data_IF_247673962749
#
_entry.id   IF_247673962749
#
_cell.length_a   1.000
_cell.length_b   1.000
_cell.length_c   1.000
_cell.angle_alpha   90.00
_cell.angle_beta   90.00
_cell.angle_gamma   90.00
#
_symmetry.space_group_name_H-M   'P 1'
#
loop_
_entity.id
_entity.type
_entity.pdbx_description
1 polymer ?
#
# COMPACT_ATOMS: atom_id res chain seq x y z
N UNK A 1 -59.21 -19.81 21.38
CA UNK A 1 -57.86 -20.34 20.99
C UNK A 1 -57.16 -19.60 19.83
N UNK A 2 -56.64 -18.20 19.90
CA UNK A 2 -55.99 -17.10 18.68
C UNK A 2 -55.16 -16.74 19.11
N UNK A 3 -54.02 -17.51 20.68
CA UNK A 3 -52.80 -16.62 20.78
C UNK A 3 -51.63 -17.52 20.28
N UNK A 4 -51.78 -18.95 19.41
CA UNK A 4 -50.71 -19.51 19.19
C UNK A 4 -50.26 -19.28 17.39
N UNK A 5 -51.21 -18.52 17.08
CA UNK A 5 -50.84 -18.63 15.21
C UNK A 5 -50.30 -17.39 15.02
N UNK A 6 -49.78 -16.41 16.39
CA UNK A 6 -48.84 -15.45 15.62
C UNK A 6 -47.52 -15.63 15.70
N UNK A 7 -47.34 -16.31 16.82
CA UNK A 7 -45.94 -16.74 17.29
C UNK A 7 -45.09 -17.45 16.60
N UNK A 8 -45.24 -18.03 15.41
CA UNK A 8 -44.15 -18.23 14.54
C UNK A 8 -43.95 -16.69 13.83
N UNK A 9 -44.52 -16.23 13.24
CA UNK A 9 -44.29 -15.06 12.82
C UNK A 9 -43.20 -14.09 13.64
N UNK A 10 -43.77 -13.93 14.88
CA UNK A 10 -43.11 -13.08 15.97
C UNK A 10 -41.80 -13.34 16.02
N UNK A 11 -41.42 -15.31 16.03
CA UNK A 11 -40.52 -15.57 16.25
C UNK A 11 -39.60 -15.63 14.78
N UNK A 12 -40.02 -15.37 13.76
CA UNK A 12 -39.13 -15.17 12.21
C UNK A 12 -39.15 -13.94 12.28
N UNK A 13 -39.62 -12.67 12.12
CA UNK A 13 -39.17 -11.14 12.73
C UNK A 13 -37.83 -11.26 13.68
N UNK A 14 -38.45 -11.88 15.24
CA UNK A 14 -36.91 -12.12 15.76
C UNK A 14 -35.83 -12.61 15.37
N UNK A 15 -35.67 -13.02 14.22
CA UNK A 15 -34.86 -13.96 13.81
C UNK A 15 -34.09 -12.82 12.92
N UNK A 16 -34.86 -12.00 12.00
CA UNK A 16 -34.75 -11.33 10.95
C UNK A 16 -33.54 -10.03 11.87
N UNK A 17 -34.26 -9.59 12.48
CA UNK A 17 -33.61 -8.54 14.04
C UNK A 17 -32.62 -8.84 14.16
N UNK A 18 -32.45 -9.74 14.91
CA UNK A 18 -31.39 -10.23 15.82
C UNK A 18 -30.13 -11.15 14.52
N UNK A 19 -30.53 -11.65 13.10
CA UNK A 19 -29.01 -12.15 12.46
C UNK A 19 -29.01 -10.74 11.43
N UNK A 20 -30.04 -10.14 10.65
CA UNK A 20 -30.12 -8.77 9.98
C UNK A 20 -29.58 -7.27 10.73
N UNK A 21 -30.46 -6.90 11.39
CA UNK A 21 -30.89 -5.82 12.42
C UNK A 21 -29.51 -5.29 13.21
N UNK A 22 -29.05 -6.69 14.48
CA UNK A 22 -28.79 -6.53 15.47
C UNK A 22 -26.88 -5.96 14.70
N UNK A 23 -26.45 -7.15 13.98
CA UNK A 23 -25.33 -6.72 13.40
C UNK A 23 -24.98 -5.66 12.65
N UNK A 24 -26.25 -5.12 12.02
CA UNK A 24 -25.97 -3.81 11.13
C UNK A 24 -26.19 -2.97 12.23
N UNK A 25 -26.68 -2.86 13.52
CA UNK A 25 -26.77 -1.91 14.70
C UNK A 25 -25.39 -2.02 15.50
N UNK A 26 -24.85 -3.06 15.23
CA UNK A 26 -23.25 -3.08 16.26
C UNK A 26 -22.12 -2.67 15.32
N UNK A 27 -22.72 -2.50 14.07
CA UNK A 27 -21.76 -1.76 12.88
C UNK A 27 -21.61 -0.18 12.95
N UNK A 28 -20.19 0.27 13.67
CA UNK A 28 -19.77 1.77 13.86
C UNK A 28 -20.29 2.19 12.64
N UNK A 29 -21.42 3.80 13.28
CA UNK A 29 -22.25 4.54 12.15
C UNK A 29 -21.24 5.04 10.77
N UNK A 30 -20.12 5.61 10.99
CA UNK A 30 -19.53 5.36 9.95
C UNK A 30 -18.99 4.54 9.15
N UNK A 31 -18.64 3.04 9.34
CA UNK A 31 -18.11 1.85 8.89
C UNK A 31 -19.60 2.22 7.74
N UNK A 32 -20.69 2.15 7.94
CA UNK A 32 -22.06 1.81 6.97
C UNK A 32 -21.90 3.05 5.97
N UNK A 33 -21.10 4.52 6.01
CA UNK A 33 -21.79 4.97 5.21
C UNK A 33 -20.17 4.73 4.08
N UNK A 34 -19.24 4.09 4.92
CA UNK A 34 -18.10 3.17 4.12
C UNK A 34 -18.85 2.71 3.13
N UNK A 35 -19.27 1.42 3.61
CA UNK A 35 -19.72 0.40 3.18
C UNK A 35 -20.41 0.40 2.03
N UNK A 36 -21.37 1.65 1.71
CA UNK A 36 -22.43 2.56 1.24
C UNK A 36 -21.37 2.77 0.28
N UNK A 37 -20.76 3.54 0.14
CA UNK A 37 -19.90 4.03 -0.69
C UNK A 37 -19.01 3.06 -1.57
N UNK A 38 -18.40 2.06 -0.73
CA UNK A 38 -17.57 0.94 -2.10
C UNK A 38 -18.74 0.11 -2.64
N UNK A 39 -20.26 0.12 -2.19
CA UNK A 39 -21.53 -0.47 -2.55
C UNK A 39 -21.57 0.38 -3.94
N UNK A 40 -21.69 1.66 -3.98
CA UNK A 40 -22.12 2.53 -5.26
C UNK A 40 -20.72 2.69 -6.19
N UNK A 41 -19.77 2.28 -5.34
CA UNK A 41 -18.33 2.03 -6.31
C UNK A 41 -18.07 0.81 -7.23
N UNK A 42 -18.78 -0.15 -6.22
CA UNK A 42 -18.61 -1.66 -7.57
C UNK A 42 -20.03 -1.73 -8.52
N UNK A 43 -20.87 -0.62 -8.56
CA UNK A 43 -21.59 -0.74 -9.48
C UNK A 43 -21.49 0.88 -10.21
N UNK A 44 -20.14 1.40 -10.65
CA UNK A 44 -19.40 2.58 -11.32
C UNK A 44 -20.69 3.90 -10.76
N UNK A 45 -21.64 4.04 -9.79
CA UNK A 45 -21.99 5.03 -9.31
C UNK A 45 -21.13 5.71 -8.76
N UNK A 46 -19.83 6.11 -9.37
CA UNK A 46 -18.86 7.19 -8.55
C UNK A 46 -19.11 8.25 -8.26
N UNK A 47 -20.36 9.37 -8.61
CA UNK A 47 -20.89 10.48 -8.32
C UNK A 47 -21.59 10.20 -6.75
N UNK A 48 -22.01 9.11 -6.77
CA UNK A 48 -22.81 8.90 -5.38
C UNK A 48 -21.42 8.23 -4.60
N UNK A 49 -20.79 7.63 -4.84
CA UNK A 49 -19.74 6.66 -3.75
C UNK A 49 -18.94 8.21 -3.34
N UNK A 50 -18.57 9.13 -3.97
CA UNK A 50 -17.78 10.62 -3.51
C UNK A 50 -18.71 11.37 -2.97
N UNK A 51 -19.99 11.34 -2.86
CA UNK A 51 -20.64 11.86 -2.26
C UNK A 51 -20.51 11.39 -0.47
N UNK A 52 -20.58 10.57 -0.48
CA UNK A 52 -20.95 9.44 0.87
C UNK A 52 -19.48 9.52 1.30
N UNK A 53 -18.53 9.44 0.79
CA UNK A 53 -16.90 9.43 1.25
C UNK A 53 -16.75 11.03 1.99
N UNK A 54 -16.71 12.22 0.84
CA UNK A 54 -16.98 13.60 1.60
C UNK A 54 -17.83 13.54 2.68
N UNK A 55 -19.45 12.89 2.82
CA UNK A 55 -19.93 13.04 3.91
C UNK A 55 -19.61 12.53 5.51
N UNK A 56 -18.34 10.90 5.00
CA UNK A 56 -18.18 10.25 6.35
C UNK A 56 -16.71 11.40 6.41
N UNK A 57 -15.84 11.94 6.15
CA UNK A 57 -14.94 12.90 6.55
C UNK A 57 -15.52 13.66 7.38
N UNK A 58 -16.57 14.39 6.78
CA UNK A 58 -17.19 15.74 7.67
C UNK A 58 -17.91 15.30 8.86
N UNK A 59 -18.64 14.18 8.86
CA UNK A 59 -19.34 13.62 9.55
C UNK A 59 -18.93 12.59 11.00
N UNK A 60 -17.53 12.21 10.42
CA UNK A 60 -16.30 11.41 11.35
C UNK A 60 -15.13 11.97 11.17
N UNK A 61 -14.80 12.87 11.77
CA UNK A 61 -13.20 13.96 11.31
C UNK A 61 -12.26 12.80 12.28
N UNK A 62 -12.77 12.13 13.45
CA UNK A 62 -11.64 11.67 14.20
C UNK A 62 -11.34 9.91 14.03
N UNK A 63 -11.99 9.56 12.82
CA UNK A 63 -12.23 8.24 12.42
C UNK A 63 -10.97 8.04 11.41
N UNK A 64 -9.50 7.69 11.15
CA UNK A 64 -8.78 7.34 10.81
C UNK A 64 -8.70 7.06 8.91
N UNK A 65 -9.68 5.62 9.29
CA UNK A 65 -10.41 5.25 8.18
C UNK A 65 -10.92 5.82 7.49
N UNK A 66 -11.90 6.77 7.25
CA UNK A 66 -12.80 7.64 6.78
C UNK A 66 -11.74 8.24 5.68
N UNK A 67 -10.94 9.07 6.45
CA UNK A 67 -9.41 9.52 4.87
C UNK A 67 -8.97 8.61 4.48
N UNK A 68 -8.62 7.46 5.31
CA UNK A 68 -8.21 6.22 4.21
C UNK A 68 -8.83 5.86 3.31
N UNK A 69 -10.15 5.56 3.10
CA UNK A 69 -10.83 4.91 2.18
C UNK A 69 -11.06 6.49 1.13
N UNK A 70 -11.60 7.56 1.35
CA UNK A 70 -11.42 8.43 0.71
C UNK A 70 -10.07 8.86 0.04
N UNK A 71 -9.00 8.77 0.97
CA UNK A 71 -7.68 8.58 -0.71
C UNK A 71 -7.45 7.27 -1.76
N UNK A 72 -7.93 5.89 -1.07
CA UNK A 72 -8.04 4.99 -1.95
C UNK A 72 -9.39 4.99 -2.69
N UNK A 73 -10.40 5.41 -2.46
CA UNK A 73 -11.43 4.88 -3.11
C UNK A 73 -12.47 6.47 -3.92
N UNK A 74 -11.46 7.61 -3.83
CA UNK A 74 -12.75 9.03 -4.31
C UNK A 74 -12.13 8.84 -5.92
N UNK A 75 -13.07 8.67 -6.55
CA UNK A 75 -13.14 8.28 -7.69
C UNK A 75 -13.38 9.82 -9.20
N UNK A 76 -12.84 10.80 -8.23
CA UNK A 76 -12.07 12.02 -9.21
C UNK A 76 -10.52 12.20 -9.18
N UNK A 77 -10.55 10.89 -10.54
CA UNK A 77 -9.27 10.20 -11.18
C UNK A 77 -7.93 10.90 -10.99
N UNK A 78 -8.34 12.30 -11.47
CA UNK A 78 -7.11 13.11 -12.06
C UNK A 78 -6.18 13.96 -11.18
N UNK A 79 -6.99 14.41 -10.10
CA UNK A 79 -6.59 15.18 -8.61
C UNK A 79 -6.06 14.37 -7.22
N UNK A 80 -4.47 14.03 -7.55
CA UNK A 80 -4.17 13.09 -6.30
C UNK A 80 -3.95 14.17 -5.49
N UNK A 81 -3.71 15.23 -5.64
CA UNK A 81 -3.70 16.47 -4.61
C UNK A 81 -4.46 16.92 -4.20
N UNK A 82 -5.90 16.79 -4.71
CA UNK A 82 -7.44 17.06 -3.45
C UNK A 82 -6.80 15.97 -2.47
N UNK A 83 -6.96 14.64 -2.86
CA UNK A 83 -6.79 13.17 -2.29
C UNK A 83 -5.83 13.49 -1.03
N UNK A 84 -4.58 13.82 -1.76
CA UNK A 84 -3.48 13.84 -0.70
C UNK A 84 -3.63 14.88 0.57
N UNK A 85 -4.26 16.43 0.27
CA UNK A 85 -5.05 17.16 1.39
C UNK A 85 -5.59 16.32 2.43
N UNK A 86 -6.81 15.66 1.75
CA UNK A 86 -7.85 15.27 2.49
C UNK A 86 -6.70 14.35 3.57
N UNK A 87 -6.25 13.17 2.96
CA UNK A 87 -5.60 12.30 4.01
C UNK A 87 -4.56 13.22 5.16
N UNK A 88 -3.81 13.65 4.69
CA UNK A 88 -2.84 14.78 5.67
C UNK A 88 -3.69 15.68 6.42
N UNK A 89 -4.92 15.88 6.41
CA UNK A 89 -5.68 16.93 7.44
C UNK A 89 -6.10 15.59 8.22
N UNK A 90 -6.72 14.44 7.84
CA UNK A 90 -6.55 13.12 8.82
C UNK A 90 -5.43 12.96 9.20
N UNK A 91 -4.27 12.62 8.41
CA UNK A 91 -3.24 12.94 9.84
C UNK A 91 -3.23 13.93 10.69
N UNK A 92 -2.94 14.82 10.52
CA UNK A 92 -2.68 16.08 11.76
C UNK A 92 -3.99 16.26 12.45
N UNK A 93 -5.13 15.62 12.45
CA UNK A 93 -6.23 15.33 13.35
C UNK A 93 -6.11 13.69 14.15
N UNK A 94 -5.64 13.12 13.65
CA UNK A 94 -5.70 11.68 14.11
C UNK A 94 -4.64 10.78 14.72
N UNK A 95 -2.85 11.59 13.98
CA UNK A 95 -1.76 11.18 14.42
C UNK A 95 -2.01 9.48 14.15
N UNK A 96 -2.37 9.27 12.98
CA UNK A 96 -2.73 7.66 12.44
C UNK A 96 -1.82 7.23 12.08
N UNK A 97 -0.77 5.98 12.13
CA UNK A 97 0.28 5.40 11.70
C UNK A 97 0.00 4.91 10.51
N UNK A 98 -1.24 4.46 10.09
CA UNK A 98 -1.36 3.81 8.68
C UNK A 98 -1.37 5.08 8.22
N UNK A 99 -2.71 6.11 8.25
CA UNK A 99 -2.10 7.39 7.26
C UNK A 99 -1.20 7.69 6.97
N UNK A 100 -0.19 8.08 8.15
CA UNK A 100 1.52 8.34 7.65
C UNK A 100 1.67 7.93 6.75
N UNK A 101 1.74 6.16 7.23
CA UNK A 101 2.20 5.77 6.22
C UNK A 101 1.96 5.85 4.99
N UNK A 102 0.41 5.93 4.48
CA UNK A 102 0.13 6.06 2.66
C UNK A 102 0.88 7.25 2.40
N UNK A 103 1.01 8.44 3.03
CA UNK A 103 1.50 9.69 3.18
C UNK A 103 2.44 10.18 2.57
N UNK A 104 3.68 9.25 3.30
CA UNK A 104 4.88 8.82 3.08
C UNK A 104 5.11 7.86 2.08
N UNK A 105 4.21 7.30 1.77
CA UNK A 105 4.23 6.02 0.09
C UNK A 105 4.10 6.75 -0.72
N UNK A 106 3.43 8.23 -0.77
CA UNK A 106 3.01 8.91 -2.10
C UNK A 106 3.82 10.19 -2.14
N UNK A 107 4.86 10.64 -0.87
CA UNK A 107 6.12 11.49 -0.82
C UNK A 107 6.92 10.57 -1.77
N UNK A 108 7.63 9.45 -1.47
CA UNK A 108 8.20 8.73 -2.00
C UNK A 108 8.41 8.69 -3.80
N UNK A 109 6.51 8.45 -4.12
CA UNK A 109 7.14 8.18 -4.92
C UNK A 109 6.90 9.68 -6.04
N UNK A 110 6.88 10.91 -4.92
CA UNK A 110 6.76 12.26 -6.14
C UNK A 110 8.21 12.76 -5.78
N UNK A 111 8.89 11.81 -5.04
CA UNK A 111 10.02 12.35 -4.61
C UNK A 111 10.70 13.02 -3.57
N UNK A 112 9.54 13.37 -2.46
CA UNK A 112 9.67 14.18 -1.90
C UNK A 112 10.75 13.09 -0.64
N UNK A 113 11.96 13.13 -0.49
CA UNK A 113 12.37 12.34 0.26
C UNK A 113 12.69 12.55 1.62
N UNK A 114 12.71 13.60 1.95
CA UNK A 114 13.08 14.24 3.23
C UNK A 114 11.62 14.21 3.81
N UNK A 115 10.65 14.53 3.39
CA UNK A 115 9.42 14.54 3.90
C UNK A 115 8.93 12.86 4.30
N UNK A 116 9.40 12.06 3.40
CA UNK A 116 8.73 10.47 3.18
C UNK A 116 9.50 9.52 4.61
N UNK A 117 11.07 9.88 4.22
CA UNK A 117 12.12 9.82 5.73
C UNK A 117 11.46 10.01 6.91
N UNK A 118 10.76 11.26 7.24
CA UNK A 118 10.59 12.00 8.53
C UNK A 118 9.38 10.97 9.32
N UNK A 119 8.35 9.95 8.22
CA UNK A 119 7.12 9.73 8.54
C UNK A 119 7.83 8.18 8.54
N UNK A 120 8.26 7.47 7.84
CA UNK A 120 8.67 6.73 7.69
C UNK A 120 9.53 6.05 8.46
N UNK A 121 10.71 6.96 8.42
CA UNK A 121 11.82 6.45 10.49
C UNK A 121 11.14 6.55 11.53
N UNK A 122 9.66 6.55 11.69
CA UNK A 122 9.06 6.46 12.82
C UNK A 122 8.89 5.22 13.66
N UNK A 123 9.01 5.13 14.81
CA UNK A 123 9.32 3.35 15.40
C UNK A 123 7.70 2.92 14.94
N UNK A 124 6.53 3.99 15.43
CA UNK A 124 5.42 3.08 14.99
C UNK A 124 5.60 2.64 13.59
N UNK A 125 5.64 4.11 12.51
CA UNK A 125 5.68 3.56 10.83
C UNK A 125 6.66 1.60 10.72
N UNK A 126 7.97 1.98 11.17
CA UNK A 126 8.39 0.61 11.38
C UNK A 126 8.17 -0.62 11.58
N UNK A 127 7.42 -0.37 12.76
CA UNK A 127 6.92 -1.49 13.28
C UNK A 127 5.70 -1.81 12.17
N UNK A 128 4.43 -0.82 11.80
CA UNK A 128 3.97 -1.00 10.77
C UNK A 128 4.34 -2.11 9.67
N UNK A 129 5.28 -1.46 9.12
CA UNK A 129 6.33 -1.95 8.02
C UNK A 129 6.42 -3.49 8.18
N UNK A 130 7.06 -3.72 9.82
CA UNK A 130 7.05 -5.07 9.81
C UNK A 130 6.09 -6.17 9.58
N UNK A 131 5.26 -5.63 10.23
CA UNK A 131 3.88 -6.26 10.53
C UNK A 131 2.92 -6.57 9.15
N UNK A 132 3.48 -5.46 7.98
CA UNK A 132 2.98 -5.84 6.91
C UNK A 132 3.99 -6.32 5.87
N UNK A 133 5.28 -6.86 6.15
CA UNK A 133 6.14 -6.92 5.05
C UNK A 133 6.51 -6.58 4.15
N UNK A 134 6.14 -4.88 4.26
CA UNK A 134 6.94 -4.05 3.59
C UNK A 134 8.07 -3.00 3.52
N UNK A 135 8.69 -3.09 2.69
CA UNK A 135 10.27 -2.45 2.53
C UNK A 135 10.29 -0.98 2.09
N UNK A 136 9.57 -0.17 2.47
CA UNK A 136 10.11 0.87 1.76
C UNK A 136 11.46 2.26 2.24
N UNK A 137 11.54 1.74 3.80
CA UNK A 137 12.73 2.27 4.17
C UNK A 137 14.29 1.85 3.03
N UNK A 138 14.34 0.89 2.65
CA UNK A 138 15.20 0.17 1.55
C UNK A 138 15.51 1.19 0.48
N UNK A 139 13.92 1.15 -0.12
CA UNK A 139 14.02 2.27 -1.47
C UNK A 139 14.51 3.63 -1.67
N UNK A 140 13.67 4.18 -0.23
CA UNK A 140 14.00 5.97 -0.15
C UNK A 140 15.34 6.19 0.35
N UNK A 141 15.99 5.10 0.75
CA UNK A 141 17.30 5.29 1.23
C UNK A 141 18.33 4.98 -0.17
N UNK A 142 17.87 4.10 -1.16
CA UNK A 142 18.66 3.91 -2.58
C UNK A 142 17.96 5.01 -3.44
N UNK A 143 17.31 5.48 -3.22
CA UNK A 143 17.10 7.00 -3.87
C UNK A 143 17.54 8.20 -3.55
N UNK A 144 17.98 8.13 -2.07
CA UNK A 144 18.74 9.07 -1.52
C UNK A 144 19.82 8.94 -2.29
N UNK A 145 20.23 7.93 -3.06
CA UNK A 145 22.04 7.24 -2.87
C UNK A 145 23.35 7.20 -1.81
N UNK A 146 22.01 6.45 -0.99
CA UNK A 146 22.88 6.28 0.03
C UNK A 146 22.78 4.60 0.35
N UNK A 147 23.37 3.74 -0.77
CA UNK A 147 23.28 2.42 -0.54
C UNK A 147 23.83 1.73 0.45
N UNK A 148 24.93 2.10 1.40
CA UNK A 148 25.20 1.60 2.24
C UNK A 148 23.73 1.89 3.24
N UNK A 149 23.24 2.30 3.51
CA UNK A 149 22.39 2.81 4.75
C UNK A 149 20.80 1.75 4.32
N UNK A 150 20.95 2.10 2.37
CA UNK A 150 19.81 1.23 1.98
C UNK A 150 19.79 -0.12 2.35
N UNK A 151 21.19 -1.12 2.33
CA UNK A 151 21.62 -2.05 2.29
C UNK A 151 21.40 -2.45 4.14
N UNK A 152 22.25 -2.07 5.26
CA UNK A 152 21.61 -2.03 6.39
C UNK A 152 20.23 -1.87 7.28
N UNK A 153 19.44 -1.13 6.16
CA UNK A 153 17.84 -1.15 6.62
C UNK A 153 17.35 -2.31 5.89
N UNK A 154 17.80 -3.02 4.68
CA UNK A 154 17.12 -4.51 4.32
C UNK A 154 17.58 -5.58 5.33
N UNK A 155 18.87 -5.43 5.82
CA UNK A 155 19.58 -6.69 7.53
C UNK A 155 18.20 -6.54 8.04
N UNK A 156 18.45 -4.70 8.40
CA UNK A 156 17.73 -4.87 10.05
C UNK A 156 16.41 -5.33 9.66
N UNK A 157 15.38 -5.13 8.48
CA UNK A 157 13.91 -5.37 7.98
C UNK A 157 13.73 -7.17 8.23
N UNK A 158 15.01 -7.24 7.61
CA UNK A 158 14.69 -9.05 7.53
C UNK A 158 15.11 -9.70 9.19
N UNK A 159 15.90 -9.00 9.59
CA UNK A 159 15.96 -10.08 11.07
C UNK A 159 14.96 -9.61 11.55
N UNK A 160 14.38 -8.51 11.49
CA UNK A 160 13.47 -8.17 12.48
C UNK A 160 11.97 -8.71 12.42
N UNK A 161 11.71 -9.82 11.03
CA UNK A 161 10.87 -10.54 10.65
C UNK A 161 11.29 -11.72 10.81
N UNK A 162 12.49 -12.31 11.35
CA UNK A 162 12.33 -13.99 11.38
C UNK A 162 12.99 -14.32 12.78
N UNK A 163 13.60 -13.00 13.44
CA UNK A 163 13.69 -12.85 15.68
C UNK A 163 14.69 -13.52 15.25
N UNK A 164 16.01 -13.53 13.73
CA UNK A 164 17.09 -14.62 14.37
C UNK A 164 18.22 -13.68 14.21
N UNK A 165 19.14 -14.22 14.23
CA UNK A 165 20.53 -13.96 13.90
C UNK A 165 20.72 -14.79 12.49
N UNK A 166 20.03 -15.35 11.67
CA UNK A 166 20.41 -16.41 10.75
C UNK A 166 21.03 -15.81 9.70
N UNK A 167 21.89 -16.67 8.83
CA UNK A 167 22.82 -16.58 7.96
C UNK A 167 21.69 -15.59 6.83
N UNK A 168 22.53 -14.43 6.18
CA UNK A 168 21.67 -13.44 5.16
C UNK A 168 21.34 -14.36 3.79
N UNK A 169 22.33 -15.19 3.84
CA UNK A 169 22.41 -16.17 2.60
C UNK A 169 21.14 -16.91 2.32
N UNK A 170 20.37 -17.05 3.77
CA UNK A 170 19.12 -17.81 3.97
C UNK A 170 17.92 -17.22 3.99
N UNK A 171 18.06 -15.85 3.97
CA UNK A 171 17.23 -14.83 4.49
C UNK A 171 17.01 -14.66 2.83
N UNK A 172 18.03 -14.22 1.69
CA UNK A 172 17.56 -13.84 0.39
C UNK A 172 17.07 -15.01 -0.19
N UNK A 173 16.97 -16.55 0.27
CA UNK A 173 16.13 -17.71 -0.50
C UNK A 173 14.59 -17.36 -0.08
N UNK A 174 14.05 -16.46 0.51
CA UNK A 174 12.56 -16.02 0.90
C UNK A 174 12.74 -14.75 0.59
N UNK A 175 13.30 -14.37 0.19
CA UNK A 175 12.71 -12.66 -0.21
C UNK A 175 12.03 -12.80 -1.24
N UNK A 176 10.96 -11.62 -1.51
CA UNK A 176 10.00 -11.27 -2.26
C UNK A 176 10.94 -10.95 -3.44
N UNK A 177 10.55 -11.04 -4.63
CA UNK A 177 11.09 -10.95 -6.20
C UNK A 177 11.55 -8.85 -6.18
N UNK A 178 10.84 -8.28 -5.52
CA UNK A 178 10.23 -6.98 -5.41
C UNK A 178 12.14 -6.24 -4.23
N UNK A 179 12.18 -7.57 -3.54
CA UNK A 179 12.91 -6.90 -2.59
C UNK A 179 14.46 -7.72 -3.26
N UNK A 180 14.69 -8.84 -4.01
CA UNK A 180 16.18 -9.33 -4.93
C UNK A 180 16.30 -8.25 -5.64
N UNK A 181 15.07 -7.68 -6.73
CA UNK A 181 15.68 -6.78 -7.62
C UNK A 181 15.92 -5.35 -6.66
N UNK A 182 15.55 -5.17 -5.70
CA UNK A 182 16.12 -3.80 -5.07
C UNK A 182 17.50 -3.99 -4.54
N UNK A 183 17.71 -4.70 -4.12
CA UNK A 183 18.77 -5.39 -3.44
C UNK A 183 20.07 -5.37 -4.30
N UNK A 184 19.44 -6.40 -5.37
CA UNK A 184 20.74 -6.19 -6.49
C UNK A 184 20.85 -4.85 -6.84
N UNK A 185 19.77 -4.08 -7.21
CA UNK A 185 20.02 -2.86 -7.88
C UNK A 185 20.98 -1.83 -6.62
N UNK A 186 20.79 -1.93 -5.25
CA UNK A 186 21.38 -1.18 -4.64
C UNK A 186 23.13 -1.66 -4.61
N UNK A 187 23.17 -3.21 -4.61
CA UNK A 187 24.49 -3.68 -4.98
C UNK A 187 25.29 -3.54 -6.43
N UNK A 188 24.36 -3.28 -7.67
CA UNK A 188 25.24 -2.82 -8.93
C UNK A 188 25.48 -1.00 -8.51
N UNK A 189 24.44 -0.19 -8.34
CA UNK A 189 24.64 1.17 -7.92
C UNK A 189 25.81 1.56 -7.16
N UNK A 190 26.04 0.42 -6.18
CA UNK A 190 27.48 0.57 -5.07
C UNK A 190 28.53 0.00 -5.35
N UNK A 191 28.38 -0.87 -6.92
CA UNK A 191 29.75 -1.25 -7.16
C UNK A 191 30.23 -2.80 -6.33
N UNK A 192 29.03 -3.37 -5.93
CA UNK A 192 29.17 -4.11 -5.19
C UNK A 192 28.68 -5.35 -5.84
N UNK A 193 29.54 -6.95 -5.75
CA UNK A 193 28.40 -8.12 -6.57
C UNK A 193 27.38 -8.20 -6.42
N UNK A 194 26.42 -7.70 -7.42
CA UNK A 194 25.23 -7.96 -7.48
C UNK A 194 24.61 -8.90 -8.20
N UNK A 195 25.84 -9.91 -8.86
CA UNK A 195 25.34 -11.13 -9.59
C UNK A 195 24.89 -12.55 -8.57
N UNK A 196 25.25 -12.47 -7.44
CA UNK A 196 25.27 -12.99 -6.18
C UNK A 196 23.96 -13.18 -6.08
N UNK A 197 22.87 -12.26 -5.75
CA UNK A 197 21.57 -11.57 -5.55
C UNK A 197 21.00 -11.91 -6.96
N UNK A 198 21.29 -12.00 -8.08
CA UNK A 198 20.54 -12.14 -9.17
C UNK A 198 20.72 -13.91 -9.05
N UNK A 199 21.00 -14.62 -8.78
CA UNK A 199 21.83 -15.87 -8.74
C UNK A 199 20.65 -16.27 -7.75
N UNK A 200 19.30 -15.77 -7.09
CA UNK A 200 18.54 -16.03 -6.10
C UNK A 200 17.21 -16.48 -7.19
N UNK A 201 16.64 -17.47 -7.09
CA UNK A 201 15.28 -17.20 -7.56
C UNK A 201 14.27 -16.05 -6.86
N UNK A 202 13.62 -15.67 -7.64
CA UNK A 202 12.38 -15.11 -6.95
C UNK A 202 11.31 -15.68 -6.28
N UNK A 203 10.51 -15.86 -5.17
CA UNK A 203 10.03 -17.02 -4.84
C UNK A 203 8.15 -15.83 -4.86
N UNK A 204 7.07 -16.32 -5.35
CA UNK A 204 6.07 -15.60 -5.46
C UNK A 204 4.79 -16.44 -4.14
N UNK A 205 5.04 -17.56 -3.92
CA UNK A 205 4.66 -18.18 -3.06
C UNK A 205 5.75 -18.96 -2.16
N UNK A 206 5.34 -19.70 -0.90
CA UNK A 206 5.74 -20.87 -0.55
C UNK A 206 5.91 -22.43 -1.59
N UNK A 207 5.25 -22.55 -2.89
CA UNK A 207 5.19 -23.59 -3.60
C UNK A 207 5.43 -23.39 -5.00
N UNK A 208 5.87 -21.99 -5.30
CA UNK A 208 6.02 -21.45 -6.94
C UNK A 208 7.36 -19.96 -7.00
N UNK A 209 8.37 -21.04 -7.05
CA UNK A 209 9.31 -19.91 -8.13
C UNK A 209 8.65 -19.43 -9.25
N UNK A 210 8.94 -17.81 -8.98
CA UNK A 210 9.11 -17.62 -10.09
C UNK A 210 10.23 -16.97 -10.93
N UNK A 211 10.54 -17.43 -12.16
CA UNK A 211 11.89 -17.71 -12.96
C UNK A 211 11.93 -15.66 -13.54
N UNK A 212 13.28 -15.16 -13.36
CA UNK A 212 13.00 -13.89 -13.81
C UNK A 212 12.93 -13.28 -15.71
N UNK A 213 12.35 -13.95 -16.27
CA UNK A 213 12.15 -14.27 -17.51
C UNK A 213 10.07 -13.96 -17.23
N UNK A 214 9.71 -14.63 -16.12
CA UNK A 214 8.14 -13.92 -15.59
C UNK A 214 8.48 -12.83 -14.71
N UNK A 215 9.19 -12.20 -14.03
CA UNK A 215 9.27 -11.25 -13.25
C UNK A 215 9.49 -10.19 -14.67
N UNK A 216 10.11 -10.06 -15.61
CA UNK A 216 10.60 -9.45 -16.65
C UNK A 216 9.31 -8.96 -17.61
N UNK A 217 9.00 -9.83 -17.97
CA UNK A 217 7.27 -10.07 -18.08
C UNK A 217 5.99 -9.21 -17.68
N UNK A 218 6.01 -9.41 -16.52
CA UNK A 218 5.15 -8.90 -15.36
C UNK A 218 5.61 -7.23 -15.37
N UNK A 219 6.79 -6.99 -15.64
CA UNK A 219 7.18 -5.48 -15.43
C UNK A 219 7.29 -5.15 -16.55
N UNK A 220 7.55 -5.40 -18.00
CA UNK A 220 7.08 -4.97 -19.07
C UNK A 220 5.28 -4.30 -19.50
N UNK A 221 4.35 -5.66 -18.52
CA UNK A 221 3.11 -5.63 -18.92
C UNK A 221 2.98 -4.39 -17.82
N UNK A 222 3.36 -4.38 -17.00
CA UNK A 222 2.94 -3.03 -15.72
C UNK A 222 3.37 -1.56 -16.39
N UNK A 223 4.61 -1.53 -16.97
CA UNK A 223 4.91 -0.26 -17.38
C UNK A 223 4.20 0.12 -18.47
N UNK A 224 3.46 -0.59 -19.65
CA UNK A 224 2.96 -0.59 -21.00
C UNK A 224 1.51 -0.27 -20.19
N UNK A 225 1.01 -0.85 -19.07
CA UNK A 225 -0.49 0.27 -18.35
C UNK A 225 -0.55 0.98 -17.23
N UNK A 226 1.18 1.75 -17.65
CA UNK A 226 1.24 2.69 -16.20
C UNK A 226 0.44 4.13 -17.12
N UNK A 227 -1.11 4.50 -16.42
CA UNK A 227 -1.66 5.74 -16.82
C UNK A 227 -0.83 7.16 -16.54
N UNK A 228 -0.56 7.76 -16.90
CA UNK A 228 -0.06 8.72 -16.69
C UNK A 228 -0.98 9.71 -15.50
N UNK A 229 -0.69 10.40 -14.38
CA UNK A 229 -1.55 11.25 -13.75
C UNK A 229 -1.91 12.52 -14.69
N UNK A 230 -2.61 13.30 -13.92
CA UNK A 230 -3.22 14.73 -14.80
C UNK A 230 -2.48 15.09 -14.01
N UNK A 231 -2.61 15.18 -12.11
CA UNK A 231 -1.80 16.18 -11.33
C UNK A 231 -1.30 15.58 -10.38
N UNK A 232 -0.06 15.43 -9.81
CA UNK A 232 0.64 15.26 -9.02
C UNK A 232 0.44 15.92 -7.87
N UNK A 233 0.97 15.50 -6.94
CA UNK A 233 0.70 16.04 -5.24
C UNK A 233 0.97 17.59 -5.32
N UNK A 234 2.10 17.85 -5.63
CA UNK A 234 3.07 18.84 -6.03
C UNK A 234 2.28 20.07 -7.22
N UNK A 235 1.73 19.57 -7.66
CA UNK A 235 0.90 20.25 -9.58
C UNK A 235 1.62 20.02 -10.05
N UNK A 236 2.73 19.58 -10.24
CA UNK A 236 3.80 18.94 -11.50
C UNK A 236 3.20 17.29 -11.68
N UNK A 237 2.20 16.93 -12.94
CA UNK A 237 2.59 15.95 -13.36
C UNK A 237 3.64 15.04 -13.62
N UNK A 238 4.83 15.55 -14.74
CA UNK A 238 5.88 15.32 -15.41
C UNK A 238 6.79 14.98 -14.62
N UNK A 239 7.63 14.78 -13.49
CA UNK A 239 8.68 14.73 -12.22
C UNK A 239 7.78 12.95 -12.08
N UNK A 240 6.35 13.05 -11.52
CA UNK A 240 5.85 11.57 -10.76
C UNK A 240 6.01 10.44 -12.00
N UNK A 241 5.55 10.99 -13.03
CA UNK A 241 5.29 10.44 -14.38
C UNK A 241 6.88 9.58 -14.90
N UNK A 242 7.72 10.59 -14.77
CA UNK A 242 9.21 10.20 -15.25
C UNK A 242 9.42 9.60 -13.96
N UNK A 243 9.32 9.42 -12.86
CA UNK A 243 9.77 8.78 -11.81
C UNK A 243 9.32 7.24 -11.89
N UNK A 244 7.83 7.49 -12.02
CA UNK A 244 7.07 6.15 -12.45
C UNK A 244 8.00 5.66 -13.12
N UNK A 245 7.85 5.80 -14.55
CA UNK A 245 8.55 5.11 -15.74
C UNK A 245 9.67 4.60 -15.25
N UNK A 246 10.91 5.37 -14.64
CA UNK A 246 12.34 5.36 -14.74
C UNK A 246 12.25 3.83 -13.38
N UNK A 247 11.31 3.62 -12.44
CA UNK A 247 11.37 2.77 -11.26
C UNK A 247 11.00 1.82 -12.38
N UNK A 248 10.32 1.44 -13.05
CA UNK A 248 10.07 0.03 -13.43
C UNK A 248 11.66 0.12 -15.14
N UNK A 249 11.76 1.04 -15.35
CA UNK A 249 12.97 0.94 -16.63
C UNK A 249 14.33 0.39 -15.85
N UNK A 250 14.56 0.45 -14.69
CA UNK A 250 16.04 0.79 -14.19
C UNK A 250 15.81 -0.95 -13.72
N UNK A 251 14.78 -1.53 -12.99
CA UNK A 251 14.40 -3.00 -12.59
C UNK A 251 14.58 -3.91 -13.81
N UNK A 252 13.23 -3.11 -15.23
CA UNK A 252 13.89 -4.05 -16.57
C UNK A 252 15.18 -4.43 -16.93
N UNK A 253 16.05 -3.26 -16.99
CA UNK A 253 17.14 -3.24 -17.48
C UNK A 253 18.12 -3.98 -16.65
N UNK A 254 18.01 -4.14 -15.44
CA UNK A 254 18.93 -4.66 -14.57
C UNK A 254 18.58 -6.58 -14.66
N UNK A 255 17.19 -7.08 -15.09
CA UNK A 255 16.81 -8.69 -15.14
C UNK A 255 17.32 -8.70 -16.62
N UNK A 256 17.35 -7.90 -18.34
CA UNK A 256 17.70 -8.06 -18.78
C UNK A 256 19.11 -8.13 -19.34
N UNK A 257 20.22 -7.30 -18.31
CA UNK A 257 21.38 -7.41 -18.12
C UNK A 257 22.20 -8.73 -17.24
N UNK A 258 21.23 -10.06 -16.60
CA UNK A 258 21.56 -10.84 -16.31
C UNK A 258 21.03 -11.57 -16.77
N UNK A 259 19.87 -12.12 -17.95
CA UNK A 259 19.67 -13.24 -18.75
C UNK A 259 19.98 -13.35 -20.46
#
# INVERSE_FOLDING_TARGET
MLKLLFLPGALFLLVIFFRVVVPYISTAPWKRIIDSALYHRTRKEFDKSDALLKKAVTKYPKQPEVYLDYFLNFSGSENLKDRFEVITEGYKKTEDTILGFFIASTYLEHGLLSEAEALLDTEKCREYMLKKGITLLPQLYYEQKNYKKAEEEFKLFYRGLYHDEGDFEDILKEMSPQDLIMLALIKKDSGSDYLKIMGYAPKTSVHTDMSWHDLLASLHEQLKNINPAEIGITGDPGEFNRRRKEYFTSRIKLIESYL
#
